data_IF_640429768990
#
_entry.id   IF_640429768990
#
_cell.length_a   1.000
_cell.length_b   1.000
_cell.length_c   1.000
_cell.angle_alpha   90.00
_cell.angle_beta   90.00
_cell.angle_gamma   90.00
#
_symmetry.space_group_name_H-M   'P 1'
#
loop_
_entity.id
_entity.type
_entity.pdbx_description
1 polymer ?
#
# COMPACT_ATOMS: atom_id res chain seq x y z
N UNK A 1 -56.06 18.07 -29.72
CA UNK A 1 -55.28 19.35 -29.24
C UNK A 1 -53.92 18.58 -27.89
N UNK A 2 -55.19 18.01 -26.70
CA UNK A 2 -55.03 17.02 -25.52
C UNK A 2 -53.86 16.12 -26.02
N UNK A 3 -53.49 14.90 -26.72
CA UNK A 3 -53.28 14.02 -27.38
C UNK A 3 -51.97 14.42 -27.55
N UNK A 4 -51.70 15.48 -28.15
CA UNK A 4 -50.36 16.27 -28.58
C UNK A 4 -49.62 16.48 -27.57
N UNK A 5 -50.57 17.68 -26.77
CA UNK A 5 -49.76 18.05 -25.71
C UNK A 5 -49.54 17.00 -24.50
N UNK A 6 -49.84 16.23 -23.88
CA UNK A 6 -49.66 15.14 -23.59
C UNK A 6 -48.22 14.20 -24.27
N UNK A 7 -48.58 13.91 -25.70
CA UNK A 7 -47.01 12.93 -26.43
C UNK A 7 -46.11 14.30 -26.26
N UNK A 8 -46.10 15.51 -25.95
CA UNK A 8 -45.07 16.40 -26.20
C UNK A 8 -44.23 16.29 -24.92
N UNK A 9 -44.68 16.55 -23.56
CA UNK A 9 -45.03 16.17 -22.64
C UNK A 9 -44.29 15.00 -22.07
N UNK A 10 -44.70 13.71 -22.57
CA UNK A 10 -44.28 12.60 -22.30
C UNK A 10 -42.56 12.64 -23.26
N UNK A 11 -43.12 12.79 -24.18
CA UNK A 11 -41.40 13.21 -25.14
C UNK A 11 -40.37 13.90 -24.41
N UNK A 12 -40.84 14.75 -23.61
CA UNK A 12 -39.50 16.47 -22.82
C UNK A 12 -39.01 15.16 -21.29
N UNK A 13 -40.15 14.66 -21.07
CA UNK A 13 -39.51 13.96 -19.87
C UNK A 13 -38.94 12.67 -20.36
N UNK A 14 -38.98 11.87 -21.16
CA UNK A 14 -38.68 10.51 -21.66
C UNK A 14 -36.58 11.28 -22.10
N UNK A 15 -36.83 12.35 -22.85
CA UNK A 15 -35.67 12.99 -22.80
C UNK A 15 -34.81 13.16 -21.66
N UNK A 16 -35.58 13.88 -20.46
CA UNK A 16 -34.85 14.25 -19.05
C UNK A 16 -34.35 13.45 -18.61
N UNK A 17 -34.73 11.87 -18.59
CA UNK A 17 -34.74 10.96 -17.99
C UNK A 17 -33.50 9.92 -18.70
N UNK A 18 -33.79 9.85 -19.54
CA UNK A 18 -32.70 9.23 -20.81
C UNK A 18 -31.00 10.12 -20.53
N UNK A 19 -31.15 11.67 -20.72
CA UNK A 19 -29.78 12.31 -19.57
C UNK A 19 -29.24 12.14 -18.58
N UNK A 20 -30.31 11.92 -17.99
CA UNK A 20 -30.02 11.80 -15.98
C UNK A 20 -29.54 10.12 -16.42
N UNK A 21 -29.20 9.47 -16.86
CA UNK A 21 -29.35 7.99 -17.12
C UNK A 21 -27.92 7.82 -17.94
N UNK A 22 -28.03 8.68 -18.75
CA UNK A 22 -26.79 8.81 -19.54
C UNK A 22 -25.71 9.06 -18.67
N UNK A 23 -25.98 10.69 -17.68
CA UNK A 23 -24.48 10.98 -17.11
C UNK A 23 -24.60 10.08 -15.93
N UNK A 24 -25.38 9.49 -15.27
CA UNK A 24 -25.56 8.90 -14.33
C UNK A 24 -24.10 7.47 -14.65
N UNK A 25 -24.31 6.72 -15.69
CA UNK A 25 -23.98 5.80 -16.64
C UNK A 25 -22.35 5.98 -16.80
N UNK A 26 -22.02 6.99 -17.69
CA UNK A 26 -20.71 7.65 -17.66
C UNK A 26 -19.59 7.91 -15.81
N UNK A 27 -20.79 8.68 -15.22
CA UNK A 27 -20.01 8.50 -13.70
C UNK A 27 -19.58 7.38 -12.81
N UNK A 28 -20.35 6.31 -13.44
CA UNK A 28 -20.15 4.97 -12.61
C UNK A 28 -19.29 4.60 -13.44
N UNK A 29 -19.11 4.46 -14.77
CA UNK A 29 -18.13 4.10 -15.00
C UNK A 29 -16.45 4.60 -15.10
N UNK A 30 -16.62 5.57 -14.79
CA UNK A 30 -15.29 6.56 -14.30
C UNK A 30 -15.05 6.13 -13.03
N UNK A 31 -15.88 6.22 -11.96
CA UNK A 31 -15.61 5.67 -10.59
C UNK A 31 -15.46 3.89 -10.66
N UNK A 32 -15.57 3.25 -11.68
CA UNK A 32 -15.55 1.84 -11.34
C UNK A 32 -13.90 1.51 -11.89
N UNK A 33 -13.45 2.11 -13.48
CA UNK A 33 -12.22 2.81 -13.63
C UNK A 33 -11.32 3.11 -12.77
N UNK A 34 -11.74 4.05 -11.55
CA UNK A 34 -10.97 4.92 -10.67
C UNK A 34 -10.56 3.51 -9.75
N UNK A 35 -11.67 2.90 -8.97
CA UNK A 35 -11.38 1.68 -7.53
C UNK A 35 -10.68 0.58 -8.86
N UNK A 36 -10.80 0.15 -10.13
CA UNK A 36 -10.41 -0.92 -10.61
C UNK A 36 -8.93 -0.89 -10.64
N UNK A 37 -8.21 0.84 -10.70
CA UNK A 37 -6.56 1.00 -10.80
C UNK A 37 -6.08 1.56 -9.51
N UNK A 38 -7.09 1.72 -8.57
CA UNK A 38 -6.57 1.74 -6.91
C UNK A 38 -6.37 -0.18 -6.50
N UNK A 39 -7.23 -0.80 -6.82
CA UNK A 39 -6.81 -2.22 -6.36
C UNK A 39 -5.82 -2.68 -6.80
N UNK A 40 -5.65 -2.49 -8.73
CA UNK A 40 -4.46 -2.94 -9.07
C UNK A 40 -3.32 -2.52 -8.48
N UNK A 41 -3.40 -0.75 -8.24
CA UNK A 41 -2.12 -0.35 -7.36
C UNK A 41 -1.57 -0.92 -5.64
N UNK A 42 -2.74 -1.25 -5.17
CA UNK A 42 -2.74 -2.15 -3.93
C UNK A 42 -2.06 -3.18 -3.63
N UNK A 43 -2.34 -4.34 -5.22
CA UNK A 43 -1.73 -5.46 -5.35
C UNK A 43 -0.29 -5.27 -5.61
N UNK A 44 0.39 -4.07 -6.37
CA UNK A 44 1.45 -4.12 -6.61
C UNK A 44 2.50 -3.50 -5.66
N UNK A 45 1.51 -2.69 -4.68
CA UNK A 45 1.75 -2.28 -3.22
C UNK A 45 2.61 -3.19 -2.14
N UNK A 46 1.58 -4.23 -2.38
CA UNK A 46 1.24 -5.76 -1.26
C UNK A 46 2.49 -6.46 -1.77
N UNK A 47 2.79 -6.47 -2.89
CA UNK A 47 3.76 -7.70 -3.62
C UNK A 47 4.90 -6.63 -3.47
N UNK A 48 5.16 -5.75 -3.52
CA UNK A 48 6.29 -4.81 -3.28
C UNK A 48 6.88 -4.84 -1.98
N UNK A 49 6.10 -4.81 -0.65
CA UNK A 49 6.04 -4.39 0.10
C UNK A 49 6.41 -6.17 0.82
N UNK A 50 5.92 -7.01 0.38
CA UNK A 50 6.42 -8.40 0.75
C UNK A 50 7.84 -8.89 0.20
N UNK A 51 7.86 -8.17 -0.80
CA UNK A 51 9.49 -8.92 -1.58
C UNK A 51 10.46 -7.77 -0.77
N UNK A 52 10.34 -6.73 -0.16
CA UNK A 52 11.78 -5.59 0.26
C UNK A 52 11.57 -6.27 2.03
N UNK A 53 10.22 -6.96 2.57
CA UNK A 53 10.16 -7.70 3.69
C UNK A 53 11.31 -9.03 3.75
N UNK A 54 11.06 -9.53 2.75
CA UNK A 54 12.14 -11.13 2.45
C UNK A 54 13.61 -10.74 2.19
N UNK A 55 13.44 -9.46 1.70
CA UNK A 55 15.15 -9.24 1.20
C UNK A 55 15.80 -8.48 2.55
N UNK A 56 15.11 -7.53 3.67
CA UNK A 56 15.22 -7.13 4.85
C UNK A 56 15.61 -8.34 5.73
N UNK A 57 14.43 -9.01 5.91
CA UNK A 57 14.83 -10.28 7.03
C UNK A 57 15.54 -11.29 7.00
N UNK A 58 15.77 -11.97 5.54
CA UNK A 58 17.48 -12.01 5.49
C UNK A 58 18.22 -12.11 5.46
N UNK A 59 18.75 -10.33 5.09
CA UNK A 59 19.63 -9.40 5.82
C UNK A 59 20.15 -9.48 7.54
N UNK A 60 18.41 -9.31 7.95
CA UNK A 60 18.93 -9.32 9.40
C UNK A 60 18.92 -10.42 10.29
N UNK A 61 18.30 -11.83 9.46
CA UNK A 61 18.96 -12.88 10.42
C UNK A 61 20.09 -13.16 10.42
N UNK A 62 20.83 -12.67 8.95
CA UNK A 62 22.70 -12.85 8.80
C UNK A 62 22.97 -11.68 9.70
N UNK A 63 22.62 -10.85 10.20
CA UNK A 63 23.19 -9.92 10.95
C UNK A 63 23.26 -10.40 12.51
N UNK A 64 21.86 -10.85 12.85
CA UNK A 64 21.74 -11.73 14.46
C UNK A 64 22.89 -12.90 14.28
N UNK A 65 22.80 -13.34 13.54
CA UNK A 65 23.94 -14.84 13.57
C UNK A 65 25.39 -14.66 13.34
N UNK A 66 25.19 -13.92 12.55
CA UNK A 66 27.47 -13.30 12.57
C UNK A 66 27.58 -12.40 13.84
N UNK A 67 26.52 -11.64 13.92
CA UNK A 67 26.71 -11.17 15.65
C UNK A 67 27.11 -12.10 16.91
N UNK A 68 25.96 -12.95 16.66
CA UNK A 68 26.51 -13.88 17.65
C UNK A 68 27.94 -14.62 17.46
N UNK A 69 27.88 -15.29 17.11
CA UNK A 69 29.35 -16.15 16.11
C UNK A 69 30.17 -14.88 16.48
N UNK A 70 30.29 -13.36 16.17
CA UNK A 70 31.47 -13.11 16.65
C UNK A 70 31.75 -12.22 18.02
N UNK A 71 30.50 -12.06 18.66
CA UNK A 71 30.35 -12.12 20.47
C UNK A 71 31.22 -13.37 20.68
N UNK A 72 30.83 -14.64 20.29
CA UNK A 72 31.56 -15.94 21.03
C UNK A 72 33.39 -16.01 20.35
N UNK A 73 33.48 -15.65 19.49
CA UNK A 73 34.96 -15.56 18.84
C UNK A 73 35.40 -14.29 19.52
N UNK A 74 34.84 -12.73 20.42
CA UNK A 74 35.74 -12.40 21.14
C UNK A 74 35.70 -12.48 22.22
N UNK A 75 35.14 -13.10 22.66
CA UNK A 75 34.78 -13.76 24.41
C UNK A 75 35.74 -14.62 24.74
N UNK A 76 36.03 -14.93 23.10
CA UNK A 76 37.26 -16.14 23.39
C UNK A 76 38.73 -15.93 23.25
N UNK A 77 39.05 -14.50 22.78
CA UNK A 77 40.32 -14.08 22.32
C UNK A 77 40.10 -13.37 24.00
N UNK A 78 39.10 -12.72 24.02
CA UNK A 78 39.47 -12.00 25.48
C UNK A 78 40.02 -13.03 26.64
N UNK A 79 39.38 -13.94 26.33
CA UNK A 79 39.57 -15.07 27.57
C UNK A 79 41.15 -15.43 27.70
N UNK A 80 41.76 -15.68 26.25
CA UNK A 80 43.16 -16.30 25.90
C UNK A 80 43.82 -14.85 26.03
N UNK A 81 43.63 -13.53 26.02
CA UNK A 81 44.72 -12.50 25.93
C UNK A 81 44.45 -12.24 27.83
N UNK A 82 43.77 -12.71 28.15
CA UNK A 82 43.77 -11.92 29.87
C UNK A 82 44.50 -13.37 30.41
N UNK A 83 44.40 -14.68 30.01
CA UNK A 83 45.34 -15.80 30.33
C UNK A 83 46.65 -15.65 30.20
N UNK A 84 46.90 -14.70 29.01
CA UNK A 84 48.46 -14.55 28.41
C UNK A 84 49.26 -13.69 29.57
N UNK A 85 48.11 -12.23 29.69
CA UNK A 85 48.74 -11.44 30.56
C UNK A 85 48.66 -11.60 32.18
N UNK A 86 47.72 -12.43 32.78
CA UNK A 86 48.04 -12.68 33.69
C UNK A 86 49.27 -14.01 34.13
N UNK A 87 49.50 -14.92 33.23
CA UNK A 87 50.45 -15.41 33.34
C UNK A 87 52.18 -14.80 33.49
N UNK A 88 52.09 -14.21 32.21
CA UNK A 88 53.09 -12.99 31.86
C UNK A 88 53.38 -12.22 33.48
N UNK A 89 52.52 -11.62 33.83
CA UNK A 89 52.55 -10.97 35.26
C UNK A 89 53.05 -11.71 36.71
N UNK A 90 52.49 -13.08 36.38
CA UNK A 90 52.81 -13.84 37.53
C UNK A 90 54.40 -14.08 37.37
N UNK A 91 54.89 -14.73 36.32
CA UNK A 91 56.25 -14.68 35.95
C UNK A 91 57.03 -13.85 36.17
N UNK A 92 56.56 -12.29 35.60
CA UNK A 92 58.24 -11.32 36.28
C UNK A 92 57.55 -11.15 37.68
N UNK A 93 56.19 -11.33 38.20
CA UNK A 93 56.44 -11.22 40.14
C UNK A 93 57.68 -12.41 40.76
N UNK A 94 57.51 -13.76 40.23
CA UNK A 94 58.37 -14.79 40.65
C UNK A 94 59.90 -14.30 40.22
N UNK A 95 59.97 -13.92 38.94
CA UNK A 95 61.58 -13.47 38.74
C UNK A 95 62.11 -12.41 39.76
N UNK A 96 61.69 -11.52 40.43
CA UNK A 96 61.66 -10.15 41.10
C UNK A 96 61.91 -11.16 42.37
N UNK A 97 61.43 -11.96 43.05
CA UNK A 97 61.87 -12.47 44.15
C UNK A 97 63.00 -13.54 44.06
N UNK A 98 63.75 -13.37 43.09
CA UNK A 98 65.00 -13.34 43.03
C UNK A 98 66.33 -12.30 43.40
N UNK A 99 68.03 -12.73 43.79
CA UNK A 99 68.28 -11.28 44.38
C UNK A 99 69.02 -10.75 42.55
N UNK A 100 69.14 -9.73 42.54
CA UNK A 100 69.99 -8.77 41.41
C UNK A 100 69.75 -9.16 40.53
N UNK A 101 68.93 -8.95 39.48
CA UNK A 101 69.45 -8.93 37.68
C UNK A 101 70.67 -8.12 37.50
N UNK A 102 71.23 -8.93 36.67
CA UNK A 102 72.46 -8.52 35.70
C UNK A 102 72.02 -6.95 34.90
N UNK A 103 72.95 -5.94 35.09
CA UNK A 103 72.44 -4.51 34.92
C UNK A 103 72.40 -4.27 33.58
N UNK A 104 72.00 -5.47 32.57
CA UNK A 104 71.87 -5.19 31.20
C UNK A 104 70.87 -5.26 30.57
N UNK A 105 69.67 -5.80 31.31
CA UNK A 105 68.52 -5.94 31.21
C UNK A 105 67.69 -4.29 32.31
N UNK A 106 67.35 -3.19 31.26
CA UNK A 106 67.18 -1.77 32.07
C UNK A 106 66.07 -1.93 32.35
N UNK A 107 65.13 -2.86 32.36
CA UNK A 107 63.71 -2.88 32.80
C UNK A 107 63.13 -4.59 32.77
N UNK A 108 62.93 -5.18 33.47
CA UNK A 108 61.70 -6.45 34.04
C UNK A 108 60.69 -6.04 32.74
N UNK A 109 61.20 -7.30 31.46
CA UNK A 109 59.65 -7.37 30.55
C UNK A 109 58.48 -7.24 30.96
N UNK A 110 57.83 -5.68 31.83
CA UNK A 110 56.41 -6.10 32.55
C UNK A 110 55.54 -6.73 31.48
N UNK A 111 55.43 -7.29 30.75
CA UNK A 111 54.67 -6.88 29.11
C UNK A 111 54.48 -5.40 29.30
N UNK A 112 53.01 -5.26 27.68
CA UNK A 112 52.61 -4.38 28.17
C UNK A 112 51.80 -3.72 28.89
N UNK A 113 51.39 -4.13 30.02
CA UNK A 113 50.98 -4.12 31.26
C UNK A 113 50.49 -2.89 31.81
N UNK A 114 52.05 -1.71 31.26
CA UNK A 114 51.63 -0.40 32.00
C UNK A 114 51.48 0.49 30.80
N UNK A 115 50.75 0.14 29.24
CA UNK A 115 50.40 0.86 28.95
C UNK A 115 48.79 0.63 28.51
N UNK A 116 48.42 0.74 29.65
CA UNK A 116 46.36 0.82 29.38
C UNK A 116 45.72 -0.08 28.75
N UNK A 117 46.16 -1.15 28.64
CA UNK A 117 44.87 -1.98 28.55
C UNK A 117 44.24 -2.37 27.04
N UNK A 118 45.19 -1.69 26.01
CA UNK A 118 44.76 -0.88 25.13
C UNK A 118 43.90 -1.85 23.89
N UNK A 119 44.28 -3.55 23.82
CA UNK A 119 43.83 -4.32 22.96
C UNK A 119 42.62 -5.13 23.69
N UNK A 120 42.57 -5.23 25.18
CA UNK A 120 41.52 -5.55 25.73
C UNK A 120 39.98 -4.54 25.72
N UNK A 121 40.38 -3.48 26.21
CA UNK A 121 39.65 -2.45 26.08
C UNK A 121 38.68 -2.29 24.41
N UNK A 122 39.90 -2.78 23.51
CA UNK A 122 39.50 -2.69 22.01
C UNK A 122 38.49 -3.32 22.13
N UNK A 123 38.89 -4.91 22.44
CA UNK A 123 37.91 -5.90 22.11
C UNK A 123 36.29 -6.08 22.82
N UNK A 124 36.74 -5.92 24.11
CA UNK A 124 35.56 -5.48 25.20
C UNK A 124 34.45 -4.57 24.01
N UNK A 125 34.99 -3.15 24.08
CA UNK A 125 34.28 -2.16 22.75
C UNK A 125 33.25 -2.83 22.02
N UNK A 126 34.29 -3.72 20.95
CA UNK A 126 33.73 -4.61 20.20
C UNK A 126 33.25 -5.97 20.23
N UNK A 127 33.08 -6.49 21.29
CA UNK A 127 32.05 -7.07 21.92
C UNK A 127 30.74 -7.03 22.20
N UNK A 128 30.34 -5.25 23.06
CA UNK A 128 29.22 -4.81 23.53
C UNK A 128 28.93 -3.95 22.45
N UNK A 129 29.50 -3.82 20.92
CA UNK A 129 28.90 -3.33 20.12
C UNK A 129 28.71 -4.57 19.58
N UNK A 130 29.37 -5.63 19.57
CA UNK A 130 27.96 -6.56 18.55
C UNK A 130 26.61 -6.75 19.24
N UNK A 131 26.94 -7.37 20.79
CA UNK A 131 25.59 -7.30 21.79
C UNK A 131 25.07 -6.15 21.12
N UNK A 132 24.83 -4.96 21.25
CA UNK A 132 24.67 -3.61 20.64
C UNK A 132 23.92 -4.03 19.12
N UNK A 133 24.45 -4.34 18.23
CA UNK A 133 24.09 -4.60 16.90
C UNK A 133 23.03 -5.70 16.91
N UNK A 134 23.34 -6.71 17.53
CA UNK A 134 22.35 -7.83 17.66
C UNK A 134 20.88 -7.36 18.45
N UNK A 135 20.57 -6.81 19.33
CA UNK A 135 19.84 -6.30 20.06
C UNK A 135 18.80 -5.35 19.25
N UNK A 136 19.45 -4.30 18.84
CA UNK A 136 19.19 -3.42 17.72
C UNK A 136 18.59 -3.95 16.62
N UNK A 137 19.22 -5.06 16.12
CA UNK A 137 18.62 -5.63 14.88
C UNK A 137 17.10 -6.39 15.30
N UNK A 138 17.09 -7.01 16.33
CA UNK A 138 16.02 -8.05 16.46
C UNK A 138 15.35 -6.94 17.15
N UNK A 139 15.59 -5.65 17.57
CA UNK A 139 13.99 -4.94 17.90
C UNK A 139 13.55 -4.18 16.69
N UNK A 140 14.46 -3.44 15.86
CA UNK A 140 13.95 -3.25 14.17
C UNK A 140 13.26 -4.21 13.42
N UNK A 141 13.72 -5.40 13.57
CA UNK A 141 13.19 -6.90 13.00
C UNK A 141 11.99 -6.70 13.19
N UNK A 142 11.56 -7.03 14.42
CA UNK A 142 10.52 -7.11 15.18
C UNK A 142 9.18 -5.97 15.16
N UNK A 143 9.44 -4.62 14.36
CA UNK A 143 9.44 -3.09 14.54
C UNK A 143 8.26 -3.70 13.02
N UNK A 144 9.23 -3.68 11.97
CA UNK A 144 9.35 -3.48 10.41
C UNK A 144 8.78 -5.25 10.67
N UNK A 145 8.25 -6.30 10.92
CA UNK A 145 7.34 -7.38 11.18
C UNK A 145 5.84 -7.08 10.87
N UNK A 146 5.95 -5.91 12.38
CA UNK A 146 4.84 -5.23 12.41
C UNK A 146 3.99 -4.51 11.82
N UNK A 147 4.60 -3.77 11.60
CA UNK A 147 4.51 -2.87 10.52
C UNK A 147 3.92 -3.42 8.80
N UNK A 148 4.72 -4.30 8.52
CA UNK A 148 4.36 -5.17 7.40
C UNK A 148 2.96 -5.83 7.98
N UNK A 149 2.25 -6.30 9.09
CA UNK A 149 1.48 -7.35 8.94
C UNK A 149 0.42 -6.19 8.95
N UNK A 150 0.50 -5.22 9.79
CA UNK A 150 -0.68 -3.81 9.88
C UNK A 150 -1.02 -3.47 8.56
N UNK A 151 0.17 -2.87 7.46
CA UNK A 151 0.33 -2.65 6.11
C UNK A 151 -0.91 -3.49 5.60
N UNK A 152 -0.36 -5.17 5.41
CA UNK A 152 -0.98 -6.29 4.76
C UNK A 152 -2.11 -6.21 5.28
N UNK A 153 -2.41 -6.33 6.36
CA UNK A 153 -3.85 -6.32 6.85
C UNK A 153 -5.45 -5.03 6.46
N UNK A 154 -4.57 -4.10 6.59
CA UNK A 154 -5.43 -2.58 6.24
C UNK A 154 -5.28 -2.98 4.45
N UNK A 155 -4.27 -3.08 3.71
CA UNK A 155 -4.43 -3.23 2.39
C UNK A 155 -5.31 -4.12 1.81
N UNK A 156 -5.55 -5.09 2.58
CA UNK A 156 -6.30 -6.30 2.32
C UNK A 156 -7.78 -6.21 2.75
N UNK A 157 -8.04 -5.46 3.57
CA UNK A 157 -9.45 -4.89 3.96
C UNK A 157 -9.77 -3.70 3.23
N UNK A 158 -9.00 -2.87 3.05
CA UNK A 158 -9.19 -2.14 1.78
C UNK A 158 -9.20 -2.55 0.14
N UNK A 159 -8.42 -3.30 -0.21
CA UNK A 159 -8.76 -4.06 -1.30
C UNK A 159 -10.36 -4.72 -1.80
N UNK A 160 -10.73 -5.28 -0.38
CA UNK A 160 -11.89 -5.97 0.00
C UNK A 160 -13.48 -5.29 -0.37
N UNK A 161 -12.67 -3.98 0.17
CA UNK A 161 -13.89 -3.30 0.53
C UNK A 161 -13.91 -2.83 -0.80
N UNK A 162 -13.21 -1.98 -1.60
CA UNK A 162 -13.13 -1.20 -3.40
C UNK A 162 -13.52 -2.37 -4.13
N UNK A 163 -13.25 -3.46 -4.16
CA UNK A 163 -13.69 -5.38 -5.15
C UNK A 163 -15.21 -5.18 -5.02
N UNK A 164 -16.05 -5.04 -3.50
CA UNK A 164 -16.99 -5.05 -3.35
C UNK A 164 -17.55 -3.88 -3.77
N UNK A 165 -17.66 -2.34 -3.63
CA UNK A 165 -17.66 -1.21 -4.51
C UNK A 165 -17.99 -1.39 -6.25
N UNK A 166 -16.80 -2.24 -6.36
CA UNK A 166 -16.78 -2.13 -7.74
C UNK A 166 -17.67 -3.10 -8.35
N UNK A 167 -18.41 -4.45 -7.62
CA UNK A 167 -19.12 -5.18 -7.96
C UNK A 167 -20.75 -4.29 -7.72
N UNK A 168 -21.27 -3.77 -6.57
CA UNK A 168 -22.08 -2.92 -6.66
C UNK A 168 -22.48 -1.66 -7.37
N UNK A 169 -21.32 -1.01 -7.89
CA UNK A 169 -21.24 0.37 -9.31
C UNK A 169 -21.52 -0.57 -10.60
N UNK A 170 -20.90 -1.74 -10.62
CA UNK A 170 -20.72 -2.64 -11.68
C UNK A 170 -22.66 -3.24 -12.49
N UNK A 171 -23.23 -3.35 -10.81
CA UNK A 171 -24.47 -4.24 -11.28
C UNK A 171 -25.42 -2.90 -11.10
N UNK A 172 -25.45 -1.84 -10.57
CA UNK A 172 -26.02 -0.26 -10.81
C UNK A 172 -26.19 0.33 -11.92
N UNK A 173 -24.91 -0.02 -12.21
CA UNK A 173 -24.43 0.63 -14.23
C UNK A 173 -25.09 -0.51 -14.88
N UNK A 174 -25.64 -1.37 -14.55
CA UNK A 174 -26.26 -2.65 -15.56
C UNK A 174 -27.70 -2.14 -15.82
N UNK A 175 -28.09 -2.34 -14.39
CA UNK A 175 -29.56 -1.16 -14.22
C UNK A 175 -29.89 -0.59 -14.75
N UNK A 176 -29.05 0.40 -14.92
CA UNK A 176 -28.84 1.86 -15.57
C UNK A 176 -29.00 1.79 -17.22
N UNK A 177 -27.93 0.90 -17.81
CA UNK A 177 -28.00 0.44 -19.14
C UNK A 177 -28.93 0.02 -19.62
N UNK A 178 -29.83 -1.05 -18.58
CA UNK A 178 -31.14 -1.60 -19.22
C UNK A 178 -32.06 -0.56 -19.21
N UNK A 179 -32.21 0.35 -18.00
CA UNK A 179 -33.52 1.23 -18.27
C UNK A 179 -33.19 1.98 -19.41
N UNK A 180 -31.76 3.20 -19.75
CA UNK A 180 -31.55 3.66 -20.69
C UNK A 180 -32.15 2.92 -22.02
N UNK A 181 -31.59 1.61 -21.96
CA UNK A 181 -32.34 0.88 -23.31
C UNK A 181 -33.44 0.70 -23.50
N UNK A 182 -34.51 0.78 -22.54
CA UNK A 182 -35.90 0.61 -22.21
C UNK A 182 -36.36 2.16 -22.46
N UNK A 183 -36.21 2.85 -21.71
CA UNK A 183 -36.94 4.81 -21.94
C UNK A 183 -36.07 5.79 -23.21
N UNK A 184 -34.97 4.74 -24.37
CA UNK A 184 -34.61 4.87 -25.66
C UNK A 184 -35.80 4.30 -26.10
N UNK A 185 -36.43 3.24 -26.30
CA UNK A 185 -37.58 2.43 -26.99
C UNK A 185 -38.63 3.12 -27.17
N UNK A 186 -38.92 3.42 -25.39
CA UNK A 186 -40.09 4.13 -25.00
C UNK A 186 -40.42 5.49 -25.94
N UNK A 187 -39.00 6.48 -25.56
CA UNK A 187 -38.89 7.70 -26.67
C UNK A 187 -39.35 7.31 -28.16
N UNK A 188 -38.83 6.06 -28.66
CA UNK A 188 -38.68 6.44 -30.12
C UNK A 188 -40.42 6.07 -30.43
N UNK A 189 -40.86 5.57 -29.41
CA UNK A 189 -42.47 4.67 -29.75
C UNK A 189 -43.17 5.99 -29.82
N UNK A 190 -42.99 6.55 -28.57
CA UNK A 190 -43.80 8.33 -28.47
C UNK A 190 -43.74 8.74 -29.16
N UNK A 191 -42.55 9.27 -29.70
CA UNK A 191 -42.05 10.25 -30.55
C UNK A 191 -43.08 9.75 -32.25
N UNK A 192 -43.06 8.54 -32.43
CA UNK A 192 -43.58 8.26 -33.57
C UNK A 192 -45.41 8.52 -33.86
N UNK A 193 -45.47 8.22 -32.30
CA UNK A 193 -47.61 8.64 -31.92
C UNK A 193 -47.79 10.31 -32.24
N UNK A 194 -45.92 11.14 -31.58
CA UNK A 194 -46.24 12.63 -31.23
C UNK A 194 -47.00 13.06 -32.94
N UNK A 195 -44.91 12.51 -33.68
CA UNK A 195 -45.41 12.93 -35.25
C UNK A 195 -46.70 12.62 -36.06
N UNK A 196 -47.27 11.22 -35.79
CA UNK A 196 -48.41 10.85 -35.89
C UNK A 196 -49.57 11.83 -35.65
N UNK A 197 -50.17 12.20 -34.44
CA UNK A 197 -51.15 13.11 -34.51
C UNK A 197 -50.69 14.25 -34.47
N UNK A 198 -49.46 14.91 -34.55
CA UNK A 198 -48.99 16.31 -35.63
C UNK A 198 -49.70 15.82 -37.31
N UNK A 199 -49.31 14.78 -37.66
CA UNK A 199 -49.64 14.68 -39.20
C UNK A 199 -51.00 14.69 -39.39
N UNK A 200 -51.99 14.20 -38.19
CA UNK A 200 -53.65 13.89 -38.47
C UNK A 200 -54.09 15.43 -38.11
N UNK A 201 -53.71 15.78 -37.17
CA UNK A 201 -54.18 17.67 -36.36
C UNK A 201 -53.69 18.77 -37.94
N UNK A 202 -52.51 18.24 -38.45
CA UNK A 202 -52.37 18.97 -40.10
C UNK A 202 -53.34 18.88 -40.96
N UNK A 203 -53.59 17.39 -41.66
CA UNK A 203 -54.94 17.14 -42.20
C UNK A 203 -56.54 17.80 -42.17
N UNK A 204 -56.55 18.36 -40.27
CA UNK A 204 -57.96 18.32 -40.34
C UNK A 204 -57.81 20.25 -40.17
N UNK A 205 -56.77 20.89 -40.50
CA UNK A 205 -56.91 22.25 -40.05
C UNK A 205 -57.42 22.89 -40.90
N UNK A 206 -57.42 22.16 -42.70
CA UNK A 206 -58.10 23.16 -43.69
C UNK A 206 -59.67 22.11 -43.43
N UNK A 207 -60.59 21.77 -43.18
CA UNK A 207 -61.49 21.10 -42.87
C UNK A 207 -62.11 22.14 -41.40
N UNK A 208 -61.69 22.48 -40.54
CA UNK A 208 -61.50 23.70 -39.55
C UNK A 208 -61.46 25.04 -39.97
N UNK A 209 -60.60 25.45 -41.11
CA UNK A 209 -60.50 27.01 -41.45
C UNK A 209 -62.36 26.97 -42.36
N UNK A 210 -62.23 26.05 -43.49
CA UNK A 210 -63.04 25.86 -44.37
C UNK A 210 -64.48 26.06 -43.89
N UNK A 211 -65.08 25.98 -42.27
CA UNK A 211 -66.01 25.67 -41.89
C UNK A 211 -66.42 26.78 -41.77
N UNK A 212 -65.49 28.34 -41.71
CA UNK A 212 -65.88 29.70 -42.03
C UNK A 212 -67.31 30.26 -42.35
N UNK A 213 -68.54 29.91 -42.07
CA UNK A 213 -69.43 30.22 -42.14
C UNK A 213 -69.60 31.44 -42.73
N UNK A 214 -70.03 30.99 -44.53
CA UNK A 214 -70.77 32.10 -44.74
C UNK A 214 -72.62 32.34 -43.99
N UNK A 215 -72.44 33.33 -42.83
CA UNK A 215 -73.60 33.74 -42.38
C UNK A 215 -74.22 34.67 -44.08
N UNK A 216 -74.84 34.15 -45.26
CA UNK A 216 -75.47 34.90 -45.30
C UNK A 216 -77.18 34.99 -44.41
N UNK A 217 -77.78 36.19 -44.65
CA UNK A 217 -79.20 36.56 -44.47
C UNK A 217 -79.71 36.31 -45.90
#
# INVERSE_FOLDING_TARGET
EQTRKEKTEAVETLHAEIDQLEASIAKLTEEISELTKAVADLDAAMAEATKVRQDEKATNELTIKDSGEAQTAVAQALTVLKEFYAKAGEATALLQQQPVAPEIFDSPYKGMQSENGGVIGMLEVIESDFARLEADTKAAEATAQKQYDTFMTDSKVDKEAKTTDIEHKTAKKQDESQAHTTKTADLEGTQKELDAALAYFDKLKPSCVDAGVSYED
#
